data_IF_730026082669
#
_entry.id   IF_730026082669
#
_cell.length_a   1.000
_cell.length_b   1.000
_cell.length_c   1.000
_cell.angle_alpha   90.00
_cell.angle_beta   90.00
_cell.angle_gamma   90.00
#
_symmetry.space_group_name_H-M   'P 1'
#
loop_
_entity.id
_entity.type
_entity.pdbx_description
1 polymer ?
#
# COMPACT_ATOMS: atom_id res chain seq x y z
N UNK A 1 57.85 50.50 -41.25
CA UNK A 1 57.12 48.89 -41.85
C UNK A 1 56.64 48.14 -40.72
N UNK A 2 55.15 48.23 -40.37
CA UNK A 2 54.49 48.09 -39.23
C UNK A 2 54.11 46.51 -39.08
N UNK A 3 55.06 45.67 -38.52
CA UNK A 3 54.45 44.44 -38.15
C UNK A 3 52.95 44.95 -37.32
N UNK A 4 51.22 43.92 -38.04
CA UNK A 4 50.29 43.79 -37.11
C UNK A 4 50.04 42.64 -37.05
N UNK A 5 50.01 42.23 -35.69
CA UNK A 5 49.26 40.78 -35.26
C UNK A 5 47.65 40.60 -35.91
N UNK A 6 47.58 39.80 -37.08
CA UNK A 6 45.97 38.82 -36.80
C UNK A 6 45.48 38.23 -35.37
N UNK A 7 44.53 39.48 -34.72
CA UNK A 7 43.82 38.15 -34.14
C UNK A 7 42.35 37.62 -34.77
N UNK A 8 42.43 36.22 -34.84
CA UNK A 8 41.16 35.76 -34.72
C UNK A 8 39.94 35.98 -33.73
N UNK A 9 38.97 37.03 -34.04
CA UNK A 9 38.00 37.11 -33.04
C UNK A 9 37.40 35.52 -33.37
N UNK A 10 36.70 35.01 -31.93
CA UNK A 10 35.66 33.35 -32.13
C UNK A 10 34.41 34.26 -32.44
N UNK A 11 34.07 33.79 -33.46
CA UNK A 11 32.93 33.82 -34.01
C UNK A 11 31.63 33.32 -32.84
N UNK A 12 30.62 34.44 -32.67
CA UNK A 12 29.54 34.18 -31.41
C UNK A 12 28.96 32.26 -31.81
N UNK A 13 29.42 32.11 -30.97
CA UNK A 13 28.07 30.86 -30.42
C UNK A 13 26.66 31.13 -30.72
N UNK A 14 26.12 30.54 -31.21
CA UNK A 14 24.59 30.60 -31.52
C UNK A 14 23.97 30.48 -30.16
N UNK A 15 23.25 31.78 -29.73
CA UNK A 15 22.27 31.82 -28.51
C UNK A 15 21.50 30.38 -28.45
N UNK A 16 21.52 29.12 -29.45
CA UNK A 16 20.65 28.63 -29.45
C UNK A 16 20.46 26.91 -28.79
N UNK A 17 21.56 27.34 -27.72
CA UNK A 17 22.01 26.12 -26.44
C UNK A 17 21.84 26.75 -25.09
N UNK A 18 20.59 27.49 -24.85
CA UNK A 18 20.12 28.16 -24.20
C UNK A 18 18.87 27.81 -23.85
N UNK A 19 18.97 26.25 -22.46
CA UNK A 19 17.77 26.11 -21.57
C UNK A 19 16.84 26.33 -22.30
N UNK A 20 16.26 24.59 -22.25
CA UNK A 20 14.70 24.48 -22.60
C UNK A 20 14.78 24.09 -21.10
N UNK A 21 14.46 25.39 -19.90
CA UNK A 21 13.93 24.99 -18.58
C UNK A 21 12.33 23.63 -19.08
N UNK A 22 12.73 23.01 -18.30
CA UNK A 22 11.18 21.90 -18.84
C UNK A 22 10.54 22.44 -17.48
N UNK A 23 9.71 23.07 -17.98
CA UNK A 23 8.72 23.51 -17.19
C UNK A 23 7.77 22.26 -16.19
N UNK A 24 8.06 22.86 -14.94
CA UNK A 24 7.46 21.80 -13.96
C UNK A 24 5.95 21.44 -14.27
N UNK A 25 6.05 20.46 -14.02
CA UNK A 25 4.52 19.31 -14.43
C UNK A 25 2.79 20.13 -13.67
N UNK A 26 2.26 20.52 -13.70
CA UNK A 26 0.97 20.55 -13.22
C UNK A 26 0.72 19.19 -11.97
N UNK A 27 0.34 19.54 -10.82
CA UNK A 27 0.16 18.63 -10.22
C UNK A 27 -0.89 17.30 -11.15
N UNK A 28 -1.77 17.55 -11.37
CA UNK A 28 -2.74 16.49 -12.09
C UNK A 28 -2.28 15.73 -13.00
N UNK A 29 -0.88 16.27 -13.49
CA UNK A 29 -0.22 15.66 -14.72
C UNK A 29 0.87 14.56 -13.80
N UNK A 30 1.79 15.25 -13.04
CA UNK A 30 2.56 14.15 -12.06
C UNK A 30 1.63 12.87 -11.20
N UNK A 31 0.41 13.19 -11.02
CA UNK A 31 -0.44 11.83 -10.19
C UNK A 31 -0.57 11.02 -11.00
N UNK A 32 -0.85 11.72 -12.81
CA UNK A 32 -0.90 10.40 -13.74
C UNK A 32 0.37 9.66 -13.88
N UNK A 33 1.31 10.01 -13.80
CA UNK A 33 3.25 9.55 -13.86
C UNK A 33 2.61 7.52 -13.02
N UNK A 34 3.25 7.06 -14.31
CA UNK A 34 3.36 5.70 -13.72
C UNK A 34 5.06 6.20 -12.35
N UNK A 35 5.48 4.46 -12.03
CA UNK A 35 6.23 4.65 -11.19
C UNK A 35 8.10 4.81 -11.80
N UNK A 36 7.79 4.63 -12.99
CA UNK A 36 9.23 4.74 -13.50
C UNK A 36 9.43 6.47 -14.24
N UNK A 37 7.86 6.39 -14.74
CA UNK A 37 8.16 8.30 -15.40
C UNK A 37 8.52 9.39 -14.15
N UNK A 38 7.45 9.07 -13.13
CA UNK A 38 8.09 9.49 -11.69
C UNK A 38 9.29 9.40 -11.46
N UNK A 39 10.39 8.61 -11.11
CA UNK A 39 11.58 8.53 -11.13
C UNK A 39 12.52 9.27 -12.22
N UNK A 40 11.80 8.98 -13.72
CA UNK A 40 13.09 9.68 -14.84
C UNK A 40 12.44 11.39 -14.45
N UNK A 41 11.38 11.87 -13.87
CA UNK A 41 11.00 13.23 -13.62
C UNK A 41 11.85 13.70 -12.67
N UNK A 42 11.49 13.40 -11.37
CA UNK A 42 12.66 13.82 -10.53
C UNK A 42 13.58 13.98 -10.76
N UNK A 43 14.44 13.11 -11.45
CA UNK A 43 16.02 13.12 -11.72
C UNK A 43 16.35 13.93 -12.98
N UNK A 44 14.97 14.45 -13.70
CA UNK A 44 15.60 15.85 -14.69
C UNK A 44 15.26 16.82 -13.69
N UNK A 45 13.94 17.07 -12.66
CA UNK A 45 14.39 18.12 -11.71
C UNK A 45 15.60 18.21 -11.05
N UNK A 46 16.34 17.27 -10.69
CA UNK A 46 17.60 17.15 -10.23
C UNK A 46 18.49 17.78 -11.05
N UNK A 47 18.92 16.90 -12.12
CA UNK A 47 19.49 17.75 -12.78
C UNK A 47 19.67 18.79 -13.73
N UNK A 48 18.48 19.38 -13.43
CA UNK A 48 18.09 21.03 -13.19
C UNK A 48 18.39 21.88 -12.23
N UNK A 49 18.68 21.19 -10.72
CA UNK A 49 18.57 21.78 -9.65
C UNK A 49 17.66 22.76 -9.17
N UNK A 50 16.43 21.66 -9.38
CA UNK A 50 15.10 22.26 -9.52
C UNK A 50 14.18 21.68 -8.37
N UNK A 51 14.96 20.58 -8.08
CA UNK A 51 14.29 19.18 -7.20
C UNK A 51 13.83 19.69 -5.78
N UNK A 52 14.67 20.28 -5.07
CA UNK A 52 14.68 20.71 -3.50
C UNK A 52 13.12 21.33 -3.67
N UNK A 53 13.23 22.92 -4.65
CA UNK A 53 12.13 23.20 -4.58
C UNK A 53 11.12 23.07 -4.78
N UNK A 54 10.63 22.70 -5.84
CA UNK A 54 9.64 21.40 -6.56
C UNK A 54 9.10 20.53 -5.15
N UNK A 55 9.93 19.67 -4.64
CA UNK A 55 9.56 18.89 -3.56
C UNK A 55 9.07 19.81 -1.96
N UNK A 56 9.32 20.98 -2.15
CA UNK A 56 8.86 21.57 -0.97
C UNK A 56 7.83 21.97 -1.37
N UNK A 57 7.30 22.34 -2.26
CA UNK A 57 5.75 22.72 -2.78
C UNK A 57 5.65 21.62 -2.62
N UNK A 58 6.01 20.48 -3.03
CA UNK A 58 4.74 19.12 -3.21
C UNK A 58 4.74 18.49 -2.21
N UNK A 59 5.15 18.44 -0.96
CA UNK A 59 4.30 18.39 0.11
C UNK A 59 3.37 19.09 0.87
N UNK A 60 3.04 20.39 0.28
CA UNK A 60 1.91 20.98 0.93
C UNK A 60 0.86 20.19 0.02
N UNK A 61 0.88 19.65 -0.90
CA UNK A 61 -0.57 19.31 -1.24
C UNK A 61 -0.18 17.86 -0.85
N UNK A 62 -1.42 17.77 -0.22
CA UNK A 62 -1.27 15.76 0.46
C UNK A 62 -1.68 14.70 -0.02
N UNK A 63 -2.22 15.22 -1.26
CA UNK A 63 -2.36 14.29 -2.59
C UNK A 63 -0.95 13.62 -3.18
N UNK A 64 -0.16 14.58 -3.63
CA UNK A 64 1.00 14.57 -4.12
C UNK A 64 1.96 13.98 -3.30
N UNK A 65 1.98 14.56 -1.99
CA UNK A 65 2.83 13.98 -1.03
C UNK A 65 2.65 12.66 -0.81
N UNK A 66 1.32 11.88 -1.01
CA UNK A 66 0.72 10.62 -0.34
C UNK A 66 1.16 9.93 -1.55
N UNK A 67 1.10 10.76 -3.18
CA UNK A 67 1.55 9.56 -4.25
C UNK A 67 3.44 9.54 -4.61
N UNK A 68 4.10 10.79 -3.91
CA UNK A 68 5.73 10.84 -4.03
C UNK A 68 5.67 9.54 -2.55
N UNK A 69 5.06 9.80 -1.92
CA UNK A 69 5.83 8.85 -0.54
C UNK A 69 5.38 7.87 -0.85
N UNK A 70 4.23 7.33 -1.73
CA UNK A 70 4.02 5.64 -2.05
C UNK A 70 4.98 5.34 -2.78
N UNK A 71 5.43 5.96 -4.17
CA UNK A 71 6.37 5.58 -5.09
C UNK A 71 8.47 5.97 -4.72
N UNK A 72 8.11 6.41 -3.44
CA UNK A 72 9.71 6.86 -2.66
C UNK A 72 10.06 5.66 -3.03
N UNK A 73 9.60 4.18 -2.77
CA UNK A 73 10.74 3.15 -2.72
C UNK A 73 11.43 2.79 -3.94
N UNK A 74 10.66 3.20 -5.17
CA UNK A 74 11.25 3.22 -6.95
C UNK A 74 12.14 4.87 -7.01
N UNK A 75 12.68 5.30 -6.28
CA UNK A 75 13.51 6.83 -6.29
C UNK A 75 14.82 6.69 -6.20
N UNK A 76 15.72 7.40 -6.65
CA UNK A 76 16.96 7.19 -6.39
C UNK A 76 17.44 7.47 -4.84
N UNK A 77 18.40 6.72 -4.02
CA UNK A 77 18.52 7.13 -3.20
C UNK A 77 18.55 8.60 -2.34
N UNK A 78 18.70 9.25 -3.16
CA UNK A 78 19.52 10.81 -2.65
C UNK A 78 18.43 11.38 -2.79
N UNK A 79 17.31 11.16 -4.01
CA UNK A 79 16.09 11.99 -3.82
C UNK A 79 15.27 11.47 -2.83
N UNK A 80 15.01 9.75 -2.53
CA UNK A 80 14.95 9.11 -1.45
C UNK A 80 14.93 10.21 0.22
N UNK A 81 16.01 10.41 0.52
CA UNK A 81 16.77 11.19 1.31
C UNK A 81 16.21 13.09 1.48
N UNK A 82 16.28 12.90 0.34
CA UNK A 82 15.90 14.83 0.14
C UNK A 82 14.41 14.79 0.17
N UNK A 83 13.26 13.95 0.18
CA UNK A 83 12.01 13.94 0.37
C UNK A 83 11.85 13.03 1.59
N UNK A 84 12.63 12.88 2.30
CA UNK A 84 12.67 12.54 3.84
C UNK A 84 12.68 13.19 4.62
N UNK A 85 13.76 14.59 4.56
CA UNK A 85 14.65 15.32 4.87
C UNK A 85 13.47 16.69 5.18
N UNK A 86 12.81 16.87 3.70
CA UNK A 86 11.38 18.04 3.49
C UNK A 86 10.89 17.55 4.30
N UNK A 87 10.04 16.37 4.35
CA UNK A 87 8.90 15.57 5.45
C UNK A 87 9.22 15.77 6.57
N UNK A 88 10.71 15.39 7.15
CA UNK A 88 11.08 15.65 8.43
C UNK A 88 10.98 16.93 8.92
N UNK A 89 11.52 17.71 8.15
CA UNK A 89 11.40 19.69 8.40
C UNK A 89 9.82 20.11 8.86
N UNK A 90 9.23 19.78 7.67
CA UNK A 90 7.56 19.96 7.50
C UNK A 90 6.66 19.15 8.71
N UNK A 91 7.45 18.34 9.47
CA UNK A 91 6.76 17.12 10.49
C UNK A 91 6.79 18.41 11.67
N UNK A 92 6.17 18.97 11.87
CA UNK A 92 4.92 19.23 12.76
C UNK A 92 3.79 18.17 13.07
N UNK A 93 4.05 17.33 12.72
CA UNK A 93 3.12 16.30 11.55
C UNK A 93 1.75 15.71 12.56
N UNK A 94 1.82 15.92 14.00
CA UNK A 94 0.83 15.05 14.92
C UNK A 94 1.33 16.19 16.49
N UNK A 95 0.05 16.61 16.52
CA UNK A 95 -0.22 17.59 17.99
C UNK A 95 -0.20 15.82 19.17
N UNK A 96 0.70 15.64 19.69
CA UNK A 96 0.33 14.48 20.99
C UNK A 96 -1.11 14.55 21.51
N UNK A 97 -1.56 14.06 21.34
CA UNK A 97 -3.09 13.86 22.45
C UNK A 97 -4.36 14.77 21.34
N UNK A 98 -4.41 14.63 19.98
CA UNK A 98 -5.18 15.18 19.75
C UNK A 98 -5.85 14.03 19.53
N UNK A 99 -7.69 15.04 19.68
CA UNK A 99 -8.55 13.90 19.21
C UNK A 99 -9.11 13.85 17.78
N UNK A 100 -8.81 13.99 17.01
CA UNK A 100 -8.39 14.17 15.37
C UNK A 100 -7.85 12.64 15.32
N UNK A 101 -8.66 12.05 13.94
CA UNK A 101 -8.44 10.83 13.53
C UNK A 101 -7.47 11.00 12.83
N UNK A 102 -6.15 9.72 11.97
CA UNK A 102 -5.12 9.46 11.21
C UNK A 102 -5.04 10.94 9.91
N UNK A 103 -4.34 11.35 10.03
CA UNK A 103 -3.99 12.59 8.71
C UNK A 103 -5.12 13.79 9.20
N UNK A 104 -6.11 14.01 10.38
CA UNK A 104 -7.02 14.54 10.56
C UNK A 104 -8.32 14.84 9.45
N UNK A 105 -8.39 13.47 8.75
CA UNK A 105 -8.79 13.17 7.78
C UNK A 105 -10.78 13.39 7.65
N UNK A 106 -10.96 13.92 9.23
CA UNK A 106 -12.17 14.86 9.36
C UNK A 106 -12.09 16.58 9.36
N UNK A 107 -10.87 16.91 8.71
CA UNK A 107 -10.78 17.96 8.06
C UNK A 107 -11.10 17.88 6.64
N UNK A 108 -11.00 17.19 5.70
CA UNK A 108 -10.98 16.66 4.65
C UNK A 108 -12.63 16.09 4.48
N UNK A 109 -12.93 15.27 4.69
CA UNK A 109 -14.13 14.55 4.23
C UNK A 109 -15.01 14.62 5.70
N UNK A 110 -16.15 14.63 5.35
CA UNK A 110 -17.80 14.84 5.28
C UNK A 110 -18.09 13.18 6.62
N UNK A 111 -18.29 12.95 7.71
CA UNK A 111 -19.34 12.13 8.31
C UNK A 111 -19.06 10.76 7.71
N UNK A 112 -20.08 11.27 6.34
CA UNK A 112 -21.00 10.27 5.42
C UNK A 112 -19.81 9.31 4.74
N UNK A 113 -18.40 10.22 4.22
CA UNK A 113 -17.54 10.07 3.61
C UNK A 113 -16.67 9.30 4.29
N UNK A 114 -16.20 9.52 5.47
CA UNK A 114 -15.66 8.53 6.40
C UNK A 114 -15.96 7.43 6.74
N UNK A 115 -17.24 7.31 6.65
CA UNK A 115 -18.31 5.93 7.40
C UNK A 115 -17.89 5.00 5.80
N UNK A 116 -17.99 5.89 4.70
CA UNK A 116 -17.60 5.32 3.19
C UNK A 116 -16.35 4.85 3.10
N UNK A 117 -15.46 5.48 3.99
CA UNK A 117 -14.04 5.24 3.53
C UNK A 117 -13.64 4.31 4.37
N UNK A 118 -13.94 4.09 6.02
CA UNK A 118 -13.40 3.13 6.73
C UNK A 118 -14.23 1.85 6.64
N UNK A 119 -15.76 2.21 6.12
CA UNK A 119 -16.41 0.52 5.36
C UNK A 119 -15.46 -0.24 4.34
N UNK A 120 -15.06 0.41 3.50
CA UNK A 120 -14.10 -0.12 2.41
C UNK A 120 -12.64 -0.29 2.55
N UNK A 121 -12.24 0.12 3.76
CA UNK A 121 -10.81 0.05 4.11
C UNK A 121 -10.29 -1.10 4.41
N UNK A 122 -9.12 -2.00 3.94
CA UNK A 122 -8.75 -3.25 3.69
C UNK A 122 -7.26 -4.05 4.14
N UNK A 123 -6.37 -2.77 4.64
CA UNK A 123 -5.61 -2.46 5.15
C UNK A 123 -5.33 -0.96 5.73
N UNK A 124 -4.60 -1.15 6.95
CA UNK A 124 -3.98 0.05 7.60
C UNK A 124 -2.76 -0.04 7.96
N UNK A 125 -1.47 0.25 7.00
CA UNK A 125 -0.21 0.19 7.74
C UNK A 125 0.12 1.81 8.64
N UNK A 126 0.51 0.93 9.72
CA UNK A 126 0.84 1.25 10.69
C UNK A 126 1.91 2.62 11.39
N UNK A 127 2.95 1.73 10.24
CA UNK A 127 4.15 2.56 10.06
C UNK A 127 4.91 2.65 8.78
N UNK A 128 5.28 3.93 8.21
CA UNK A 128 5.84 3.73 7.41
C UNK A 128 7.61 2.92 7.12
N UNK A 129 7.62 2.04 5.95
CA UNK A 129 9.05 1.66 6.10
C UNK A 129 8.72 0.15 6.90
N UNK A 130 10.24 -0.24 6.59
CA UNK A 130 10.13 -1.71 7.25
C UNK A 130 11.48 -1.80 8.17
N UNK A 131 11.79 -2.36 8.72
CA UNK A 131 12.72 -2.41 9.81
C UNK A 131 14.34 -3.34 8.63
N UNK A 132 13.45 -4.40 7.82
CA UNK A 132 14.35 -5.10 7.51
C UNK A 132 14.95 -4.74 6.26
N UNK A 133 13.48 -4.49 5.13
CA UNK A 133 13.63 -3.54 3.59
C UNK A 133 14.26 -4.96 3.11
N UNK A 134 13.90 -6.26 2.66
CA UNK A 134 14.30 -7.36 2.07
C UNK A 134 14.09 -7.25 0.65
N UNK A 135 15.42 -7.15 0.21
CA UNK A 135 15.64 -6.99 -1.50
C UNK A 135 14.71 -7.78 -2.50
N UNK A 136 13.97 -8.79 -1.85
CA UNK A 136 12.83 -9.55 -2.61
C UNK A 136 11.37 -8.93 -2.22
N UNK A 137 11.13 -8.23 -1.19
CA UNK A 137 10.27 -8.17 -0.81
C UNK A 137 9.13 -7.36 -2.16
N UNK A 138 8.27 -8.09 -2.18
CA UNK A 138 6.97 -8.28 -3.77
C UNK A 138 6.06 -6.49 -3.13
N UNK A 139 6.30 -6.15 -1.82
CA UNK A 139 5.87 -5.03 -1.73
C UNK A 139 6.74 -3.86 -1.99
N UNK A 140 8.19 -4.09 -1.70
CA UNK A 140 9.18 -3.02 -1.96
C UNK A 140 9.05 -1.97 -0.71
N UNK A 141 9.00 -2.62 0.29
CA UNK A 141 8.64 -1.94 1.58
C UNK A 141 10.24 -0.85 2.11
N UNK A 142 10.10 0.55 1.92
CA UNK A 142 11.62 0.84 2.51
C UNK A 142 12.04 0.85 3.52
N UNK A 143 13.60 0.45 3.46
CA UNK A 143 14.15 -0.48 4.50
C UNK A 143 14.22 1.42 5.76
N UNK A 144 14.15 0.36 6.95
CA UNK A 144 14.05 1.28 7.90
C UNK A 144 12.48 2.00 8.43
N UNK A 145 11.89 1.50 10.12
CA UNK A 145 10.97 1.84 10.78
C UNK A 145 11.17 3.37 10.50
N UNK A 146 10.29 3.92 10.11
CA UNK A 146 10.22 5.66 10.27
C UNK A 146 9.02 6.16 11.11
N UNK A 147 8.04 7.04 10.29
CA UNK A 147 6.72 7.66 10.97
C UNK A 147 6.08 6.64 11.27
N UNK A 148 4.76 6.65 11.92
CA UNK A 148 3.86 5.54 12.52
C UNK A 148 2.63 6.85 13.05
N UNK A 149 1.44 5.97 12.52
CA UNK A 149 0.22 6.75 12.91
C UNK A 149 -0.08 6.53 14.68
N UNK A 150 0.10 8.14 14.87
CA UNK A 150 -0.12 7.95 16.55
C UNK A 150 -1.08 7.34 17.17
N UNK A 151 -1.12 6.65 18.32
CA UNK A 151 -2.04 5.85 19.22
C UNK A 151 -3.17 5.98 19.42
N UNK A 152 -3.23 7.31 19.63
CA UNK A 152 -4.39 8.48 20.34
C UNK A 152 -5.46 8.50 18.89
N UNK A 153 -4.59 8.93 17.76
CA UNK A 153 -5.85 9.26 16.69
C UNK A 153 -6.09 7.89 15.69
N UNK A 154 -5.43 6.69 15.68
CA UNK A 154 -6.16 4.99 15.58
C UNK A 154 -6.83 4.83 16.86
N UNK A 155 -7.31 5.27 17.84
CA UNK A 155 -7.92 4.92 19.12
C UNK A 155 -9.21 5.74 18.77
N UNK A 156 -9.25 6.78 18.56
CA UNK A 156 -9.93 8.06 18.16
C UNK A 156 -10.93 7.41 16.85
N UNK A 157 -9.96 6.71 15.66
CA UNK A 157 -10.74 6.10 14.40
C UNK A 157 -11.50 4.57 14.97
N UNK A 158 -11.33 3.97 15.66
CA UNK A 158 -11.54 2.69 16.38
C UNK A 158 -12.81 2.68 17.27
N UNK A 159 -12.89 3.79 18.06
CA UNK A 159 -13.62 3.91 18.72
C UNK A 159 -15.33 4.52 18.33
N UNK A 160 -14.68 5.59 17.73
CA UNK A 160 -15.96 6.39 16.31
C UNK A 160 -16.29 5.15 15.27
N UNK A 161 -15.82 5.16 14.82
CA UNK A 161 -15.88 3.96 13.72
C UNK A 161 -15.46 2.36 13.15
N UNK A 162 -15.53 2.21 14.95
CA UNK A 162 -15.51 0.22 14.90
C UNK A 162 -15.98 -0.28 13.96
N UNK A 163 -17.51 0.25 14.06
CA UNK A 163 -18.91 -0.69 13.57
C UNK A 163 -18.43 -0.96 11.94
N UNK A 164 -17.80 0.56 11.17
CA UNK A 164 -17.66 0.76 9.89
C UNK A 164 -16.38 -0.24 9.28
N UNK A 165 -15.33 0.42 10.10
CA UNK A 165 -14.36 -0.70 10.19
C UNK A 165 -14.59 -2.51 10.18
N UNK A 166 -15.01 -3.08 11.02
CA UNK A 166 -15.86 -4.05 10.84
C UNK A 166 -16.60 -4.84 9.43
N UNK A 167 -16.67 -3.79 8.37
CA UNK A 167 -16.95 -4.13 7.27
C UNK A 167 -16.05 -4.45 6.49
N UNK A 168 -14.72 -3.78 6.53
CA UNK A 168 -13.47 -4.06 5.90
C UNK A 168 -12.61 -5.13 6.72
N UNK A 169 -12.45 -4.79 7.84
CA UNK A 169 -11.86 -5.75 8.56
C UNK A 169 -10.11 -5.82 8.35
N UNK A 170 -9.33 -4.43 7.94
CA UNK A 170 -8.25 -4.24 7.75
C UNK A 170 -7.03 -4.90 8.32
N UNK A 171 -6.19 -5.73 7.80
CA UNK A 171 -5.06 -5.77 8.52
C UNK A 171 -4.14 -4.60 8.63
N UNK A 172 -3.44 -4.81 9.37
CA UNK A 172 -2.93 -3.42 10.23
C UNK A 172 -1.15 -3.69 9.69
N UNK A 173 -0.87 -3.61 8.78
CA UNK A 173 0.27 -3.73 7.69
C UNK A 173 -0.15 -3.58 6.08
N UNK A 174 1.25 -3.03 5.64
CA UNK A 174 0.77 -2.92 4.21
C UNK A 174 2.71 -3.75 3.53
N UNK A 175 3.33 -2.39 3.26
CA UNK A 175 5.00 -2.67 2.83
C UNK A 175 5.07 -2.36 4.37
N UNK A 176 5.54 -2.84 5.74
CA UNK A 176 6.13 -2.72 6.80
C UNK A 176 5.97 -3.59 7.55
N UNK A 177 6.78 -4.09 8.49
CA UNK A 177 6.68 -5.34 9.26
C UNK A 177 6.10 -4.53 11.17
N UNK A 178 5.00 -5.45 10.91
CA UNK A 178 3.97 -5.06 12.09
C UNK A 178 4.57 -4.91 13.59
N UNK A 179 5.40 -5.65 13.73
CA UNK A 179 6.35 -5.66 14.94
C UNK A 179 7.31 -3.99 15.22
N UNK A 180 7.33 -3.58 14.48
CA UNK A 180 8.19 -2.25 14.54
C UNK A 180 7.16 -1.01 14.82
N UNK A 181 6.01 -1.10 15.07
CA UNK A 181 4.64 -0.17 15.72
C UNK A 181 5.70 -0.16 16.80
N UNK A 182 5.63 1.40 16.89
CA UNK A 182 5.98 2.18 18.45
C UNK A 182 5.69 3.41 18.19
N UNK A 183 4.45 3.49 19.18
CA UNK A 183 3.98 5.08 19.46
C UNK A 183 4.34 5.26 20.99
N UNK A 184 5.42 6.38 21.09
CA UNK A 184 6.26 6.88 22.16
C UNK A 184 5.70 8.02 22.53
N UNK A 185 4.29 8.29 22.11
CA UNK A 185 3.56 9.98 22.22
C UNK A 185 2.52 8.98 23.40
N UNK A 186 2.81 10.18 24.46
CA UNK A 186 1.61 10.02 25.86
C UNK A 186 2.70 9.87 27.11
N UNK A 187 2.10 9.28 28.02
CA UNK A 187 2.14 8.98 29.45
C UNK A 187 3.30 7.21 29.34
N UNK A 188 2.71 6.59 28.25
CA UNK A 188 3.38 4.98 27.89
C UNK A 188 3.26 4.97 26.41
N UNK A 189 4.56 3.83 26.60
CA UNK A 189 4.85 3.70 24.75
C UNK A 189 3.74 2.71 24.95
N UNK A 190 3.26 2.73 23.43
CA UNK A 190 2.23 1.58 22.89
C UNK A 190 2.62 1.55 21.77
N UNK A 191 2.22 0.03 21.57
CA UNK A 191 2.82 -1.15 20.51
C UNK A 191 1.50 -1.39 19.78
N UNK A 192 2.22 -2.52 18.93
CA UNK A 192 1.33 -3.12 17.71
C UNK A 192 0.43 -4.04 18.51
N UNK A 193 0.72 -4.65 19.62
CA UNK A 193 -0.48 -5.10 20.56
C UNK A 193 -1.40 -4.32 20.97
N UNK A 194 -0.91 -3.11 21.31
CA UNK A 194 -2.22 -2.17 22.47
C UNK A 194 -3.44 -1.95 20.57
N UNK A 195 -2.86 -1.38 19.45
CA UNK A 195 -3.39 -1.16 18.22
C UNK A 195 -4.16 -2.49 17.72
N UNK A 196 -3.63 -3.34 18.08
CA UNK A 196 -4.66 -4.98 17.61
C UNK A 196 -5.98 -4.95 18.73
N UNK A 197 -5.54 -4.37 19.91
CA UNK A 197 -6.72 -4.53 20.74
C UNK A 197 -7.67 -3.40 20.72
N UNK A 198 -7.56 -2.72 20.22
CA UNK A 198 -8.45 -1.21 19.36
C UNK A 198 -9.20 -2.10 18.51
N UNK A 199 -8.56 -2.99 17.29
CA UNK A 199 -9.89 -3.70 16.50
C UNK A 199 -10.66 -4.55 17.05
N UNK A 200 -10.17 -5.30 17.56
CA UNK A 200 -10.61 -6.49 18.52
C UNK A 200 -12.00 -5.92 19.32
N UNK A 201 -11.35 -4.71 19.84
CA UNK A 201 -12.61 -4.10 21.67
C UNK A 201 -13.42 -3.57 20.24
N UNK A 202 -13.07 -2.48 19.37
CA UNK A 202 -14.11 -1.80 19.01
C UNK A 202 -14.54 -2.12 17.90
N UNK A 203 -13.94 -3.08 16.87
CA UNK A 203 -14.41 -3.22 15.55
C UNK A 203 -14.63 -4.97 15.35
N UNK A 204 -14.89 -5.40 16.50
CA UNK A 204 -15.18 -6.62 16.28
C UNK A 204 -14.29 -7.46 15.45
N UNK A 205 -12.92 -7.67 15.27
CA UNK A 205 -12.49 -8.70 14.63
C UNK A 205 -11.25 -8.80 14.59
N UNK A 206 -10.29 -10.05 15.00
CA UNK A 206 -9.16 -10.50 14.92
C UNK A 206 -8.02 -10.09 13.39
N UNK A 207 -7.20 -9.09 13.15
CA UNK A 207 -6.45 -8.79 12.46
C UNK A 207 -5.67 -9.49 12.14
N UNK A 208 -5.18 -9.94 10.85
CA UNK A 208 -4.51 -11.13 10.47
C UNK A 208 -3.00 -10.35 10.16
N UNK A 209 -2.12 -11.06 10.79
CA UNK A 209 -0.25 -10.72 10.79
C UNK A 209 0.22 -11.99 10.41
N UNK A 210 1.62 -11.33 9.43
CA UNK A 210 2.65 -11.47 9.16
C UNK A 210 3.45 -11.07 9.25
N UNK A 211 4.61 -11.35 10.30
CA UNK A 211 6.04 -11.06 10.83
C UNK A 211 7.02 -11.43 10.23
N UNK A 212 8.20 -10.87 10.21
CA UNK A 212 9.35 -11.94 10.05
C UNK A 212 10.27 -11.78 11.68
N UNK A 213 9.83 -11.45 12.70
CA UNK A 213 10.02 -10.86 14.08
C UNK A 213 10.21 -12.28 15.07
N UNK A 214 11.15 -13.20 14.35
CA UNK A 214 11.36 -14.55 14.98
C UNK A 214 12.06 -14.44 16.42
N UNK A 215 12.87 -13.24 16.52
CA UNK A 215 13.61 -13.27 17.80
C UNK A 215 13.30 -13.06 18.85
N UNK A 216 11.78 -11.72 19.24
CA UNK A 216 11.39 -11.70 19.88
C UNK A 216 10.43 -12.31 20.80
N UNK A 217 10.60 -12.70 22.29
CA UNK A 217 9.95 -13.69 22.75
C UNK A 217 8.48 -13.29 22.91
N UNK A 218 8.42 -12.20 23.42
CA UNK A 218 6.91 -11.23 23.99
C UNK A 218 6.19 -11.22 22.66
N UNK A 219 7.13 -10.99 21.87
CA UNK A 219 6.44 -11.11 20.21
C UNK A 219 5.48 -12.67 19.95
N UNK A 220 6.40 -13.07 20.41
CA UNK A 220 6.15 -14.78 19.57
C UNK A 220 5.05 -15.29 20.99
N UNK A 221 4.98 -14.97 22.27
CA UNK A 221 4.02 -15.09 22.91
C UNK A 221 2.46 -14.56 22.54
N UNK A 222 2.44 -13.66 21.74
CA UNK A 222 1.37 -12.85 21.64
C UNK A 222 1.06 -13.58 20.35
N UNK A 223 1.79 -14.01 19.37
CA UNK A 223 1.11 -14.44 17.95
C UNK A 223 0.23 -15.91 18.43
N UNK A 224 1.55 -16.43 19.44
CA UNK A 224 0.68 -17.94 20.08
C UNK A 224 -0.62 -18.05 20.78
N UNK A 225 -1.06 -16.48 21.00
CA UNK A 225 -2.55 -16.52 22.20
C UNK A 225 -3.37 -17.19 21.36
N UNK A 226 -4.52 -17.18 22.28
CA UNK A 226 -6.01 -17.43 21.70
C UNK A 226 -6.60 -16.54 20.97
N UNK A 227 -7.16 -16.55 20.13
CA UNK A 227 -7.61 -15.94 18.80
C UNK A 227 -8.92 -15.64 19.42
N UNK A 228 -9.34 -14.26 19.28
CA UNK A 228 -10.83 -14.01 19.65
C UNK A 228 -11.53 -14.65 18.81
N UNK A 229 -12.78 -14.83 18.93
CA UNK A 229 -13.88 -15.34 18.08
C UNK A 229 -14.99 -15.07 17.13
N UNK A 230 -14.02 -13.99 16.56
CA UNK A 230 -14.67 -13.35 15.96
C UNK A 230 -14.40 -13.98 13.99
N UNK A 231 -15.57 -14.69 13.56
CA UNK A 231 -15.83 -14.83 12.28
C UNK A 231 -14.52 -14.91 11.26
N UNK A 232 -14.06 -15.39 10.00
CA UNK A 232 -12.84 -15.24 9.25
C UNK A 232 -12.18 -14.26 9.58
N UNK A 233 -10.83 -14.90 9.80
CA UNK A 233 -9.75 -14.06 10.03
C UNK A 233 -8.46 -14.33 10.61
N UNK A 234 -8.30 -13.49 11.29
CA UNK A 234 -6.88 -13.79 12.35
C UNK A 234 -6.04 -14.53 12.09
N UNK A 235 -5.22 -14.81 11.11
CA UNK A 235 -4.34 -15.29 10.75
C UNK A 235 -3.20 -15.20 11.46
N UNK A 236 -2.42 -16.05 12.00
CA UNK A 236 -0.78 -15.51 12.50
C UNK A 236 0.45 -16.22 11.32
N UNK A 237 1.03 -15.41 10.95
CA UNK A 237 2.12 -16.14 9.96
C UNK A 237 3.85 -15.55 10.49
N UNK A 238 4.57 -16.26 10.72
CA UNK A 238 5.81 -15.96 11.03
C UNK A 238 6.51 -16.32 9.62
N UNK A 239 7.36 -15.37 9.20
CA UNK A 239 8.19 -15.62 8.14
C UNK A 239 9.44 -16.29 8.43
N UNK A 240 9.97 -17.01 7.91
CA UNK A 240 10.85 -17.74 8.10
C UNK A 240 11.95 -18.06 6.72
N UNK A 241 11.77 -17.41 5.65
CA UNK A 241 12.22 -17.32 5.10
C UNK A 241 14.30 -17.00 5.11
N UNK A 242 14.61 -17.95 4.48
CA UNK A 242 16.27 -18.33 4.27
C UNK A 242 16.67 -18.58 5.69
N UNK A 243 15.87 -18.96 6.54
CA UNK A 243 16.07 -19.44 7.96
C UNK A 243 16.94 -20.87 7.40
N UNK A 244 18.03 -21.25 8.36
CA UNK A 244 18.68 -22.46 8.14
C UNK A 244 17.71 -23.51 8.88
N UNK A 245 17.85 -25.11 8.92
CA UNK A 245 17.24 -26.13 9.80
C UNK A 245 16.92 -26.18 11.31
N UNK A 246 18.42 -25.63 11.54
CA UNK A 246 18.44 -25.53 13.14
C UNK A 246 17.50 -24.59 13.65
N UNK A 247 17.82 -23.37 12.66
CA UNK A 247 17.08 -21.93 13.28
C UNK A 247 15.36 -22.41 13.35
N UNK A 248 14.78 -23.22 12.14
CA UNK A 248 13.33 -23.39 12.07
C UNK A 248 13.13 -24.27 13.49
N UNK A 249 13.79 -25.04 13.53
CA UNK A 249 13.44 -26.18 14.86
C UNK A 249 13.29 -25.51 16.72
N UNK A 250 13.94 -24.67 16.52
CA UNK A 250 14.30 -23.50 17.65
C UNK A 250 12.83 -22.75 17.50
N UNK A 251 12.81 -22.22 16.38
CA UNK A 251 11.62 -21.23 16.00
C UNK A 251 9.91 -22.04 16.28
N UNK A 252 10.18 -23.78 15.64
CA UNK A 252 9.03 -24.47 15.86
C UNK A 252 8.91 -24.67 17.38
N UNK A 253 9.70 -24.97 18.06
CA UNK A 253 9.61 -25.30 19.97
C UNK A 253 9.10 -23.71 20.90
N UNK A 254 9.65 -22.63 19.85
CA UNK A 254 8.90 -21.49 20.98
C UNK A 254 7.59 -21.22 20.65
N UNK A 255 7.45 -21.39 19.34
CA UNK A 255 5.55 -21.25 18.99
C UNK A 255 5.16 -22.43 19.55
N UNK A 256 5.49 -23.32 19.25
CA UNK A 256 4.85 -24.60 20.47
C UNK A 256 4.77 -24.16 22.11
N UNK A 257 5.84 -23.43 22.68
CA UNK A 257 5.98 -23.51 23.50
C UNK A 257 4.90 -22.28 24.32
N UNK A 258 4.46 -21.05 23.21
CA UNK A 258 4.08 -19.92 22.95
C UNK A 258 2.51 -20.34 22.94
N UNK A 259 2.40 -21.38 22.11
CA UNK A 259 1.04 -21.68 22.17
C UNK A 259 0.18 -22.55 23.54
N UNK A 260 1.01 -23.37 23.87
CA UNK A 260 0.45 -23.89 25.33
C UNK A 260 0.67 -23.29 26.44
N UNK A 261 1.60 -22.63 26.30
CA UNK A 261 1.12 -21.30 27.65
C UNK A 261 -0.08 -20.45 27.77
N UNK A 262 -0.75 -20.90 26.42
CA UNK A 262 -2.39 -19.65 26.24
C UNK A 262 -3.30 -20.55 25.93
N UNK A 263 -3.22 -22.04 26.29
CA UNK A 263 -4.07 -22.94 26.61
C UNK A 263 -4.08 -24.36 25.72
N UNK A 264 -5.02 -25.28 25.63
CA UNK A 264 -4.78 -26.60 25.23
C UNK A 264 -4.18 -26.54 23.64
N UNK A 265 -3.49 -27.53 23.41
CA UNK A 265 -3.42 -27.04 21.63
C UNK A 265 -4.64 -27.83 20.75
N UNK A 266 -4.87 -26.46 19.74
CA UNK A 266 -5.89 -26.85 19.05
C UNK A 266 -5.89 -27.59 17.28
N UNK A 267 -6.66 -28.31 17.58
CA UNK A 267 -6.34 -29.00 16.25
C UNK A 267 -5.47 -28.66 15.28
N UNK A 268 -5.33 -27.22 14.62
CA UNK A 268 -4.72 -26.54 13.67
C UNK A 268 -3.52 -26.00 14.77
N UNK A 269 -2.17 -25.64 14.35
CA UNK A 269 -1.60 -24.37 14.78
C UNK A 269 -2.03 -22.83 14.77
N UNK A 270 -1.70 -22.23 16.01
CA UNK A 270 -2.66 -20.86 15.67
C UNK A 270 -1.29 -19.96 14.68
N UNK A 271 -0.14 -20.21 14.95
CA UNK A 271 1.20 -19.57 14.39
C UNK A 271 1.40 -20.72 12.84
N UNK A 272 1.30 -19.84 12.28
CA UNK A 272 1.81 -20.94 10.91
C UNK A 272 3.23 -20.34 10.71
N UNK A 273 4.52 -21.07 10.32
CA UNK A 273 5.61 -20.74 9.79
C UNK A 273 5.26 -20.46 8.16
N UNK A 274 6.11 -19.90 7.35
CA UNK A 274 5.78 -19.44 6.13
C UNK A 274 7.31 -19.10 5.35
N UNK A 275 7.53 -19.29 3.96
CA UNK A 275 8.52 -18.95 3.48
C UNK A 275 9.65 -19.93 3.47
N UNK A 276 9.65 -21.46 4.31
CA UNK A 276 10.56 -22.50 4.10
C UNK A 276 11.05 -22.73 2.66
N UNK A 277 12.35 -23.44 2.72
CA UNK A 277 13.29 -24.17 1.51
C UNK A 277 13.30 -22.60 0.20
N UNK A 278 13.21 -21.09 0.82
CA UNK A 278 13.84 -19.94 0.13
C UNK A 278 12.57 -19.56 -1.20
N UNK A 279 11.27 -19.99 -1.04
CA UNK A 279 10.49 -20.16 -2.16
C UNK A 279 9.79 -18.72 -2.15
N UNK A 280 10.62 -17.46 -2.50
CA UNK A 280 10.13 -16.01 -2.86
C UNK A 280 9.62 -16.34 -4.35
N UNK A 281 8.61 -15.07 -4.96
CA UNK A 281 8.38 -15.06 -5.82
C UNK A 281 9.08 -13.78 -6.75
N UNK A 282 9.52 -14.32 -8.18
CA UNK A 282 10.24 -13.22 -8.51
C UNK A 282 8.99 -12.33 -9.56
N UNK A 283 10.01 -11.45 -10.30
CA UNK A 283 8.90 -10.63 -11.42
C UNK A 283 8.15 -10.04 -10.60
N UNK A 284 8.24 -9.18 -8.91
CA UNK A 284 7.20 -8.78 -8.62
C UNK A 284 7.59 -7.42 -7.70
N UNK A 285 7.44 -5.89 -8.13
CA UNK A 285 7.64 -4.80 -7.92
C UNK A 285 9.21 -4.62 -8.39
N UNK A 286 10.15 -3.91 -7.50
CA UNK A 286 11.35 -4.29 -8.07
C UNK A 286 12.25 -4.97 -9.27
N UNK A 287 11.62 -6.40 -8.42
CA UNK A 287 12.45 -7.58 -9.01
C UNK A 287 11.92 -7.72 -10.59
N UNK A 288 10.91 -7.12 -10.74
CA UNK A 288 10.23 -7.22 -12.62
C UNK A 288 11.26 -7.00 -13.25
N UNK A 289 11.83 -5.76 -12.86
CA UNK A 289 12.80 -5.06 -13.85
C UNK A 289 14.04 -6.03 -13.79
N UNK A 290 14.14 -6.57 -13.27
CA UNK A 290 15.39 -7.49 -12.89
C UNK A 290 15.11 -9.00 -14.07
N UNK A 291 14.35 -8.96 -14.60
CA UNK A 291 13.59 -10.49 -15.33
C UNK A 291 13.71 -10.32 -16.59
N UNK A 292 14.54 -11.22 -17.83
CA UNK A 292 15.09 -11.92 -18.57
C UNK A 292 13.54 -12.24 -19.65
N UNK A 293 12.72 -12.49 -19.48
CA UNK A 293 11.33 -13.20 -19.58
C UNK A 293 10.12 -12.78 -19.15
N UNK A 294 9.07 -12.40 -19.68
CA UNK A 294 7.92 -11.72 -18.83
C UNK A 294 6.95 -13.06 -18.71
N UNK A 295 7.20 -14.44 -19.25
CA UNK A 295 6.65 -15.84 -19.50
C UNK A 295 6.94 -16.15 -18.01
N UNK A 296 7.99 -15.92 -17.66
CA UNK A 296 8.45 -16.35 -15.86
C UNK A 296 7.28 -15.35 -14.88
N UNK A 297 6.75 -14.19 -15.27
CA UNK A 297 6.21 -13.74 -14.32
C UNK A 297 4.63 -13.92 -13.59
N UNK A 298 4.99 -13.89 -12.51
CA UNK A 298 3.38 -13.89 -12.00
C UNK A 298 2.52 -13.47 -12.13
N UNK A 299 1.43 -13.65 -12.82
CA UNK A 299 -0.02 -13.19 -13.17
C UNK A 299 -0.93 -12.42 -11.96
N UNK A 300 -0.10 -12.59 -10.50
CA UNK A 300 -0.76 -11.91 -9.32
C UNK A 300 -0.10 -11.10 -9.19
N UNK A 301 -0.99 -9.89 -8.81
CA UNK A 301 -0.61 -8.93 -7.86
C UNK A 301 0.09 -9.16 -6.39
N UNK A 302 0.75 -8.30 -5.64
CA UNK A 302 0.98 -8.74 -4.69
C UNK A 302 -0.29 -8.53 -3.53
N UNK A 303 -0.72 -7.77 -3.59
CA UNK A 303 -2.20 -7.23 -2.76
C UNK A 303 -3.55 -8.38 -3.43
N UNK A 304 -3.88 -8.93 -2.24
CA UNK A 304 -5.00 -9.57 -2.33
C UNK A 304 -6.44 -9.08 -1.73
N UNK A 305 -6.11 -7.87 -2.48
CA UNK A 305 -7.37 -6.41 -1.89
C UNK A 305 -7.69 -5.63 -2.62
N UNK A 306 -8.57 -5.27 -3.02
CA UNK A 306 -9.40 -4.19 -3.33
C UNK A 306 -9.92 -2.90 -2.09
N UNK A 307 -9.90 -1.90 -2.56
CA UNK A 307 -10.39 -0.84 -1.59
C UNK A 307 -9.55 0.38 -1.12
N UNK A 308 -9.97 0.69 0.22
CA UNK A 308 -9.23 1.65 0.62
C UNK A 308 -8.05 0.76 1.43
N UNK A 309 -6.34 2.05 1.31
CA UNK A 309 -5.28 1.78 2.54
C UNK A 309 -5.00 2.86 2.93
N UNK A 310 -4.90 2.73 4.28
CA UNK A 310 -4.31 4.02 5.28
C UNK A 310 -3.00 3.92 5.14
N UNK A 311 -2.29 4.62 5.24
CA UNK A 311 -0.82 4.74 5.67
C UNK A 311 -0.28 6.41 6.89
N UNK A 312 0.71 6.23 7.19
CA UNK A 312 1.07 7.57 7.85
C UNK A 312 0.96 8.91 7.07
N UNK A 313 1.39 8.43 5.78
CA UNK A 313 1.44 9.79 4.46
C UNK A 313 0.27 10.05 3.78
N UNK A 314 -1.00 9.32 4.00
CA UNK A 314 -2.53 9.17 2.82
C UNK A 314 -2.86 8.36 3.37
N UNK A 315 -3.98 8.31 2.24
CA UNK A 315 -5.24 7.65 1.95
C UNK A 315 -5.62 6.99 0.63
N UNK A 316 -5.27 5.80 0.24
CA UNK A 316 -5.00 5.32 -1.61
C UNK A 316 -6.67 4.18 -1.37
N UNK A 317 -7.01 4.60 -2.86
CA UNK A 317 -7.66 3.16 -3.34
C UNK A 317 -6.84 2.45 -4.15
N UNK A 318 -6.96 1.02 -3.68
CA UNK A 318 -6.59 -0.03 -3.80
C UNK A 318 -6.97 -0.46 -5.46
N UNK A 319 -6.60 -1.05 -6.30
CA UNK A 319 -7.55 -1.97 -7.68
C UNK A 319 -6.39 -3.12 -7.67
N UNK A 320 -6.47 -4.19 -7.29
CA UNK A 320 -5.67 -5.25 -7.82
C UNK A 320 -5.65 -5.87 -9.61
N UNK A 321 -4.57 -5.71 -10.15
CA UNK A 321 -4.30 -5.63 -12.15
C UNK A 321 -3.41 -6.77 -11.88
N UNK A 322 -3.13 -7.20 -13.37
CA UNK A 322 -1.89 -8.22 -13.23
C UNK A 322 -0.60 -7.62 -12.94
N UNK A 323 0.55 -8.04 -12.95
CA UNK A 323 1.77 -7.46 -13.02
C UNK A 323 2.09 -7.06 -14.13
N UNK A 324 2.48 -5.59 -14.39
CA UNK A 324 3.03 -5.06 -15.73
C UNK A 324 3.92 -4.41 -15.75
N UNK A 325 4.81 -3.76 -16.63
CA UNK A 325 5.52 -2.48 -17.05
C UNK A 325 5.09 -1.60 -15.74
N UNK A 326 3.88 -0.94 -16.40
CA UNK A 326 3.32 -0.16 -15.45
C UNK A 326 2.65 -0.15 -14.02
N UNK A 327 2.27 -1.37 -13.46
CA UNK A 327 1.83 -1.98 -12.14
C UNK A 327 2.85 -3.05 -11.93
N UNK A 328 3.88 -2.96 -11.71
CA UNK A 328 4.61 -3.87 -11.28
C UNK A 328 4.71 -4.79 -10.49
N UNK A 329 4.01 -4.14 -8.92
CA UNK A 329 3.33 -4.68 -8.30
C UNK A 329 2.27 -5.72 -8.04
N UNK A 330 1.11 -5.18 -9.61
CA UNK A 330 0.16 -5.63 -9.48
C UNK A 330 -1.41 -5.00 -8.85
N UNK A 331 -1.09 -3.69 -9.02
CA UNK A 331 -2.02 -2.89 -7.96
C UNK A 331 -1.91 -1.40 -8.51
N UNK A 332 -2.98 -1.00 -8.88
CA UNK A 332 -3.38 0.47 -9.12
C UNK A 332 -3.46 1.15 -7.74
N UNK A 333 -2.84 1.75 -7.68
CA UNK A 333 -2.92 2.49 -6.06
C UNK A 333 -2.72 3.70 -6.69
N UNK A 334 -3.91 4.69 -6.06
CA UNK A 334 -3.96 6.15 -6.16
C UNK A 334 -4.00 6.71 -4.75
N UNK A 335 -3.80 8.15 -4.53
CA UNK A 335 -4.56 8.94 -3.25
C UNK A 335 -6.07 9.25 -3.67
N UNK A 336 -6.78 9.41 -2.80
CA UNK A 336 -8.39 9.80 -2.23
C UNK A 336 -7.96 11.14 -2.35
N UNK A 337 -8.67 12.27 -3.25
CA UNK A 337 -8.25 13.27 -3.15
C UNK A 337 -9.87 14.15 -2.49
N UNK A 338 -10.76 13.73 -3.01
CA UNK A 338 -12.40 13.42 -2.57
C UNK A 338 -13.14 12.70 -2.80
N UNK A 339 -14.34 12.77 -2.84
CA UNK A 339 -14.78 11.87 -3.05
C UNK A 339 -16.68 12.36 -3.57
N UNK A 340 -16.77 12.58 -5.08
CA UNK A 340 -17.49 13.10 -5.60
C UNK A 340 -18.72 12.52 -6.36
N UNK A 341 -20.08 12.89 -7.23
CA UNK A 341 -20.66 12.63 -8.24
C UNK A 341 -20.64 12.31 -9.72
N UNK A 342 -19.19 12.83 -9.95
CA UNK A 342 -18.98 12.86 -11.37
C UNK A 342 -19.54 11.56 -12.28
N UNK A 343 -19.84 11.27 -13.36
CA UNK A 343 -20.30 10.29 -14.23
C UNK A 343 -19.31 9.82 -14.51
N UNK A 344 -19.09 8.33 -14.34
CA UNK A 344 -18.33 7.97 -14.98
C UNK A 344 -19.39 7.14 -16.78
N UNK A 345 -18.17 6.86 -16.93
CA UNK A 345 -18.08 6.59 -18.68
C UNK A 345 -17.10 5.39 -19.35
N UNK A 346 -17.77 4.87 -20.59
CA UNK A 346 -17.11 3.94 -21.14
C UNK A 346 -16.06 4.35 -21.65
N UNK A 347 -14.68 4.07 -21.59
CA UNK A 347 -12.81 4.54 -21.82
C UNK A 347 -12.97 5.28 -20.83
N UNK A 348 -13.44 5.97 -19.74
CA UNK A 348 -12.45 6.79 -18.55
C UNK A 348 -11.41 5.49 -18.27
N UNK A 349 -10.34 6.26 -17.66
CA UNK A 349 -9.63 5.51 -16.74
C UNK A 349 -9.76 5.44 -15.07
N UNK A 350 -9.23 4.24 -14.84
CA UNK A 350 -9.98 3.90 -13.41
C UNK A 350 -8.90 4.88 -12.60
N UNK A 351 -7.29 5.05 -12.97
CA UNK A 351 -6.58 5.87 -11.96
C UNK A 351 -7.88 7.24 -11.77
N UNK A 352 -8.12 7.93 -12.72
CA UNK A 352 -8.72 8.84 -12.79
C UNK A 352 -10.25 9.03 -11.19
N UNK A 353 -10.55 8.35 -11.51
CA UNK A 353 -12.17 7.86 -10.78
C UNK A 353 -11.84 7.22 -9.66
N UNK A 354 -10.43 6.98 -9.23
CA UNK A 354 -10.25 6.78 -8.19
C UNK A 354 -9.58 7.50 -7.01
N UNK A 355 -9.31 8.87 -7.88
CA UNK A 355 -8.72 9.93 -7.28
C UNK A 355 -9.96 10.65 -6.39
N UNK A 356 -11.63 10.05 -7.07
CA UNK A 356 -12.31 10.89 -7.06
C UNK A 356 -13.47 10.22 -6.71
N UNK A 357 -13.40 9.13 -5.94
CA UNK A 357 -14.52 7.85 -5.72
C UNK A 357 -14.25 6.77 -4.97
N UNK A 358 -14.71 5.94 -4.35
CA UNK A 358 -14.12 5.22 -3.12
C UNK A 358 -14.51 3.47 -3.83
N UNK A 359 -13.42 2.65 -4.13
CA UNK A 359 -13.35 1.62 -4.64
C UNK A 359 -14.09 0.38 -3.64
N UNK A 360 -15.05 -0.17 -3.72
CA UNK A 360 -15.51 -1.26 -3.06
C UNK A 360 -14.33 -2.14 -2.36
N UNK A 361 -14.28 -2.64 -1.46
CA UNK A 361 -13.72 -3.28 -0.24
C UNK A 361 -13.68 -4.66 -0.34
N UNK A 362 -13.17 -5.47 -1.65
CA UNK A 362 -12.80 -7.23 -1.44
C UNK A 362 -11.92 -7.73 -1.18
N UNK A 363 -11.95 -8.88 -1.17
CA UNK A 363 -10.93 -10.13 -1.65
C UNK A 363 -11.14 -10.48 -2.77
N UNK A 364 -9.39 -10.09 -3.72
CA UNK A 364 -9.52 -10.21 -5.16
C UNK A 364 -9.31 -11.87 -5.24
N UNK A 365 -8.40 -12.44 -4.36
CA UNK A 365 -7.64 -13.38 -4.70
C UNK A 365 -8.59 -14.90 -3.92
N UNK A 366 -9.33 -15.92 -4.70
CA UNK A 366 -9.63 -16.83 -4.47
C UNK A 366 -8.07 -18.05 -4.45
N UNK A 367 -8.24 -18.35 -3.85
CA UNK A 367 -6.58 -19.68 -4.06
C UNK A 367 -5.48 -19.22 -3.32
N UNK A 368 -5.31 -19.43 -2.63
CA UNK A 368 -4.19 -20.19 -1.61
C UNK A 368 -3.26 -21.39 -2.06
N UNK A 369 -1.91 -21.61 -2.49
CA UNK A 369 -1.40 -22.77 -2.61
C UNK A 369 -2.31 -23.81 -3.10
N UNK A 370 -2.24 -24.81 -4.51
CA UNK A 370 -3.60 -25.80 -4.25
C UNK A 370 -2.21 -26.77 -4.41
N UNK A 371 -1.91 -27.83 -3.68
CA UNK A 371 -1.61 -29.05 -3.77
C UNK A 371 -2.23 -29.94 -5.65
N UNK A 372 -1.75 -30.14 -6.55
CA UNK A 372 -1.91 -31.37 -7.75
C UNK A 372 -2.78 -32.25 -7.09
N UNK A 373 -3.07 -33.45 -7.73
CA UNK A 373 -3.55 -34.48 -7.77
C UNK A 373 -2.43 -35.68 -7.13
N UNK A 374 -1.59 -35.28 -7.12
CA UNK A 374 -0.39 -35.80 -6.76
C UNK A 374 0.03 -35.45 -5.64
N UNK A 375 -0.28 -34.39 -4.85
CA UNK A 375 0.38 -34.05 -3.58
C UNK A 375 1.88 -32.91 -3.94
N UNK A 376 1.54 -32.62 -5.45
CA UNK A 376 2.80 -31.48 -5.30
C UNK A 376 2.30 -29.76 -5.30
N UNK A 377 2.85 -29.20 -4.10
CA UNK A 377 2.58 -27.48 -4.48
C UNK A 377 2.54 -27.13 -5.66
N UNK A 378 1.79 -26.81 -6.66
CA UNK A 378 2.58 -26.13 -8.07
C UNK A 378 2.68 -24.44 -7.60
N UNK A 379 3.29 -24.26 -8.34
CA UNK A 379 4.00 -23.04 -8.17
C UNK A 379 3.15 -21.67 -8.05
N UNK A 380 3.36 -21.02 -7.10
CA UNK A 380 2.82 -19.35 -6.80
C UNK A 380 1.76 -19.13 -7.98
N UNK A 381 0.46 -19.33 -7.53
CA UNK A 381 -0.79 -18.53 -8.42
C UNK A 381 -0.15 -18.10 -9.92
N UNK A 382 -1.08 -19.27 -10.35
CA UNK A 382 -2.12 -18.78 -11.98
C UNK A 382 -3.27 -17.74 -10.79
N UNK A 383 -2.80 -16.64 -11.03
CA UNK A 383 -3.63 -15.58 -11.16
C UNK A 383 -4.80 -15.86 -12.36
N UNK A 384 -6.18 -16.42 -12.11
CA UNK A 384 -7.36 -16.85 -12.65
C UNK A 384 -8.45 -15.46 -13.22
N UNK A 385 -7.47 -14.40 -12.39
CA UNK A 385 -8.04 -12.92 -12.37
C UNK A 385 -8.64 -12.51 -13.15
N UNK A 386 -10.22 -13.04 -13.93
CA UNK A 386 -10.40 -12.67 -15.21
C UNK A 386 -10.67 -11.20 -15.56
N UNK A 387 -10.37 -10.87 -16.72
CA UNK A 387 -10.33 -9.78 -16.89
C UNK A 387 -11.23 -9.84 -17.99
N UNK A 388 -12.57 -8.87 -17.75
CA UNK A 388 -12.63 -7.76 -17.34
C UNK A 388 -13.20 -8.09 -16.08
N UNK A 389 -12.26 -7.30 -15.33
CA UNK A 389 -12.79 -7.50 -13.38
C UNK A 389 -13.80 -6.50 -13.25
N UNK A 390 -14.88 -7.06 -12.49
CA UNK A 390 -16.06 -6.21 -12.33
C UNK A 390 -15.98 -5.52 -10.98
N UNK A 391 -16.56 -4.08 -10.60
CA UNK A 391 -16.02 -3.57 -9.07
C UNK A 391 -17.53 -2.78 -9.34
N UNK A 392 -17.33 -2.39 -7.44
CA UNK A 392 -18.48 -1.04 -7.26
C UNK A 392 -17.18 -0.03 -7.20
N UNK A 393 -17.72 1.30 -7.64
CA UNK A 393 -17.03 2.80 -6.94
C UNK A 393 -18.05 3.24 -6.94
N UNK A 394 -18.05 3.84 -5.57
CA UNK A 394 -18.62 4.89 -4.44
C UNK A 394 -18.41 6.40 -4.71
N UNK A 395 -19.72 6.90 -5.18
CA UNK A 395 -19.44 8.86 -4.90
C UNK A 395 -19.88 9.14 -3.72
N UNK A 396 -20.42 10.20 -3.70
CA UNK A 396 -20.95 10.70 -2.41
C UNK A 396 -22.10 10.22 -2.32
N UNK A 397 -23.17 10.36 -3.34
CA UNK A 397 -24.56 9.88 -3.36
C UNK A 397 -24.92 8.63 -4.56
N UNK A 398 -23.88 8.78 -5.43
CA UNK A 398 -24.42 7.51 -6.41
C UNK A 398 -23.32 6.26 -5.95
N UNK A 399 -23.52 5.53 -6.85
CA UNK A 399 -22.70 4.24 -7.30
C UNK A 399 -23.02 3.65 -8.51
N UNK A 400 -21.37 3.23 -9.24
CA UNK A 400 -21.07 2.74 -10.38
C UNK A 400 -21.05 1.54 -10.47
N UNK A 401 -21.29 0.49 -10.82
CA UNK A 401 -20.63 -0.57 -11.21
C UNK A 401 -20.18 -1.11 -12.18
N UNK A 402 -18.97 -1.32 -12.82
CA UNK A 402 -17.81 -0.62 -13.15
C UNK A 402 -17.09 -2.54 -13.50
N UNK A 403 -16.96 -2.41 -15.25
CA UNK A 403 -16.29 -3.23 -15.56
C UNK A 403 -14.98 -2.56 -16.12
N UNK A 404 -13.69 -3.09 -15.36
CA UNK A 404 -12.45 -2.67 -16.15
C UNK A 404 -11.56 -3.72 -16.71
N UNK A 405 -10.99 -3.27 -17.89
CA UNK A 405 -9.66 -4.36 -18.38
C UNK A 405 -8.19 -4.07 -17.57
N UNK A 406 -7.29 -4.72 -18.01
CA UNK A 406 -6.20 -5.27 -17.87
C UNK A 406 -5.07 -3.65 -16.99
N UNK A 407 -5.17 -3.04 -18.18
CA UNK A 407 -4.67 -1.58 -18.35
C UNK A 407 -5.31 -0.26 -17.38
N UNK A 408 -6.79 -1.23 -17.08
CA UNK A 408 -7.40 0.02 -15.75
C UNK A 408 -8.41 0.86 -16.79
N UNK A 409 -8.67 0.65 -17.67
CA UNK A 409 -10.01 1.19 -18.62
C UNK A 409 -11.26 0.72 -18.41
N UNK A 410 -12.19 1.96 -18.09
CA UNK A 410 -13.67 1.35 -17.98
C UNK A 410 -14.54 0.70 -19.52
N UNK A 411 -14.49 -0.20 -19.33
CA UNK A 411 -15.64 -1.42 -20.39
C UNK A 411 -16.65 -0.86 -20.66
N UNK A 412 -17.53 -1.13 -19.38
CA UNK A 412 -19.23 -0.76 -19.25
C UNK A 412 -19.07 -0.15 -17.63
N UNK A 413 -20.31 0.27 -17.65
CA UNK A 413 -20.80 1.26 -16.83
C UNK A 413 -22.36 1.10 -16.20
N UNK A 414 -22.31 0.71 -15.31
CA UNK A 414 -24.19 1.07 -14.52
C UNK A 414 -24.29 1.90 -13.43
N UNK A 415 -24.80 2.96 -13.57
CA UNK A 415 -25.56 3.62 -11.98
C UNK A 415 -26.30 2.56 -11.59
N UNK A 416 -26.23 2.36 -10.44
CA UNK A 416 -27.27 1.36 -9.65
C UNK A 416 -27.73 2.32 -8.27
N UNK A 417 -27.97 3.54 -8.46
CA UNK A 417 -28.09 4.46 -7.45
C UNK A 417 -29.31 4.15 -6.88
N UNK A 418 -29.79 3.67 -5.45
CA UNK A 418 -31.34 3.50 -4.87
C UNK A 418 -31.90 2.71 -5.27
N UNK A 419 -31.14 1.15 -6.19
CA UNK A 419 -31.16 -0.21 -5.80
C UNK A 419 -30.77 -1.11 -5.08
N UNK A 420 -30.90 -1.44 -3.60
CA UNK A 420 -31.22 -2.62 -2.66
C UNK A 420 -30.42 -3.51 -3.83
N UNK A 421 -29.47 -3.82 -4.33
CA UNK A 421 -28.29 -4.94 -4.78
C UNK A 421 -27.31 -5.49 -3.75
N UNK A 422 -27.68 -6.61 -3.37
CA UNK A 422 -26.39 -7.78 -3.31
C UNK A 422 -26.35 -7.71 -4.66
N UNK A 423 -24.57 -8.13 -4.39
CA UNK A 423 -23.97 -7.82 -5.92
C UNK A 423 -24.37 -8.81 -6.67
N UNK A 424 -24.90 -8.31 -7.97
CA UNK A 424 -25.85 -9.37 -8.97
C UNK A 424 -24.91 -10.62 -9.42
N UNK A 425 -25.84 -11.94 -9.40
CA UNK A 425 -25.65 -12.41 -10.12
C UNK A 425 -25.26 -12.37 -11.23
N UNK A 426 -23.72 -13.32 -11.68
CA UNK A 426 -23.22 -12.80 -12.97
C UNK A 426 -23.52 -13.18 -13.93
N UNK A 427 -25.08 -13.16 -14.33
CA UNK A 427 -25.95 -13.56 -15.01
C UNK A 427 -26.94 -12.68 -15.84
N UNK A 428 -27.08 -11.20 -15.24
CA UNK A 428 -27.73 -10.43 -15.90
C UNK A 428 -26.63 -8.61 -16.48
N UNK A 429 -26.16 -9.31 -17.46
CA UNK A 429 -25.86 -8.29 -18.27
C UNK A 429 -26.82 -8.30 -19.73
N UNK A 430 -27.47 -7.57 -19.96
CA UNK A 430 -27.87 -7.05 -21.77
C UNK A 430 -26.59 -6.19 -22.05
#
# INVERSE_FOLDING_TARGET
MENRNLESQPEPLLESEREQEQKILPADEILKLSPKEMANYLSSLEEQGTLENFLEQAVENKSLLAQLSYWEKWLEKDQQKLLENIIERKKEIYPPESESLPLELEKKFSEDELKLIFSNTKAIQLTFGCSIGCSFCGFDAIKGAREHIPYSQLANMYKKYGSHLSKGRPFLYWASEPSDYASKEGLEDKTYQDVHQLAVKYAGYDPSITSFNVKDQEWIDFMGAKKEKYGLGGERRLSVFGMKEESLKRIELRVLEAEEKNGPAEPHPRVELQGEEYRHVKGMGKSFQEQESIDDIPKAGIACVDGILLTPRGVFNLFVVPISEEYPQGVVIVPLEEINDEPIEVGDNLKEIMRRGVVWGSYTHEGGVFEDEEGKLEDFQRYIGKFPKDTLIYGKNKRYYVSVDQEGNILRVRDVTGKNYLLPDRKVWV
#
